data_IF_076734911874
#
_entry.id   IF_076734911874
#
_cell.length_a   1.000
_cell.length_b   1.000
_cell.length_c   1.000
_cell.angle_alpha   90.00
_cell.angle_beta   90.00
_cell.angle_gamma   90.00
#
_symmetry.space_group_name_H-M   'P 1'
#
loop_
_entity.id
_entity.type
_entity.pdbx_description
1 polymer ?
#
# COMPACT_ATOMS: atom_id res chain seq x y z
N UNK A 1 19.51 16.78 -53.70
CA UNK A 1 18.17 15.28 -53.99
C UNK A 1 16.46 15.82 -53.35
N UNK A 2 15.50 15.91 -54.25
CA UNK A 2 14.28 16.12 -54.51
C UNK A 2 13.49 14.96 -52.92
N UNK A 3 13.33 15.37 -52.21
CA UNK A 3 12.80 14.21 -51.19
C UNK A 3 11.28 13.69 -52.02
N UNK A 4 11.07 12.17 -51.68
CA UNK A 4 9.43 11.52 -52.56
C UNK A 4 8.84 11.73 -51.48
N UNK A 5 7.51 11.52 -52.35
CA UNK A 5 6.50 11.16 -51.47
C UNK A 5 6.17 9.94 -50.45
N UNK A 6 5.81 9.83 -49.50
CA UNK A 6 5.70 9.10 -48.42
C UNK A 6 4.50 7.52 -48.66
N UNK A 7 3.96 8.54 -49.41
CA UNK A 7 2.68 7.76 -49.67
C UNK A 7 2.95 6.03 -50.83
N UNK A 8 2.46 5.12 -50.20
CA UNK A 8 3.04 3.68 -50.60
C UNK A 8 2.75 3.92 -52.31
N UNK A 9 3.44 3.61 -53.38
CA UNK A 9 3.87 3.38 -54.28
C UNK A 9 3.41 4.70 -55.27
N UNK A 10 3.88 5.92 -54.96
CA UNK A 10 3.26 7.41 -55.35
C UNK A 10 4.57 7.50 -56.15
N UNK A 11 6.24 7.61 -55.43
CA UNK A 11 7.56 7.69 -56.23
C UNK A 11 7.49 9.14 -56.70
N UNK A 12 6.27 10.04 -56.70
CA UNK A 12 6.75 11.52 -56.91
C UNK A 12 7.34 12.52 -55.91
N UNK A 13 7.79 13.57 -56.57
CA UNK A 13 8.67 14.47 -56.18
C UNK A 13 7.78 14.84 -55.40
N UNK A 14 7.52 15.08 -53.74
CA UNK A 14 7.47 15.97 -52.31
C UNK A 14 7.58 17.39 -53.35
N UNK A 15 6.11 17.71 -52.61
CA UNK A 15 5.72 19.30 -52.69
C UNK A 15 5.36 19.94 -51.36
N UNK A 16 4.90 18.65 -50.41
CA UNK A 16 4.34 19.22 -49.55
C UNK A 16 4.85 18.40 -48.25
N UNK A 17 4.85 18.85 -46.86
CA UNK A 17 5.17 18.24 -45.49
C UNK A 17 4.42 18.54 -44.62
N UNK A 18 3.99 17.45 -43.94
CA UNK A 18 3.01 17.53 -42.66
C UNK A 18 3.54 18.58 -41.79
N UNK A 19 2.19 19.49 -41.49
CA UNK A 19 2.84 20.49 -39.96
C UNK A 19 2.96 20.20 -38.74
N UNK A 20 2.27 18.80 -38.61
CA UNK A 20 2.30 18.65 -37.03
C UNK A 20 3.44 17.49 -36.99
N UNK A 21 4.02 17.00 -37.81
CA UNK A 21 5.76 15.98 -38.03
C UNK A 21 6.97 17.65 -37.68
N UNK A 22 6.07 18.71 -38.85
CA UNK A 22 7.83 20.24 -38.32
C UNK A 22 7.46 20.32 -36.93
N UNK A 23 6.09 20.79 -36.40
CA UNK A 23 5.95 20.81 -34.94
C UNK A 23 6.16 19.84 -34.10
N UNK A 24 6.17 18.03 -34.43
CA UNK A 24 6.78 17.21 -33.36
C UNK A 24 8.73 17.17 -33.61
N UNK A 25 9.16 18.07 -34.30
CA UNK A 25 10.55 17.38 -34.73
C UNK A 25 10.61 16.14 -35.36
N UNK A 26 9.83 15.38 -35.99
CA UNK A 26 9.76 14.28 -36.45
C UNK A 26 10.29 14.60 -38.14
N UNK A 27 11.59 13.90 -38.66
CA UNK A 27 12.48 13.90 -39.86
C UNK A 27 11.64 12.95 -40.71
N UNK A 28 10.72 13.76 -41.73
CA UNK A 28 10.37 13.27 -42.61
C UNK A 28 9.26 14.29 -42.78
N UNK A 29 7.97 13.03 -43.37
CA UNK A 29 6.50 13.78 -43.46
C UNK A 29 6.53 13.93 -45.03
N UNK A 30 7.17 14.02 -46.38
CA UNK A 30 6.94 14.32 -47.56
C UNK A 30 6.01 14.03 -48.40
N UNK A 31 5.25 14.71 -48.92
CA UNK A 31 4.12 14.41 -49.81
C UNK A 31 4.11 15.64 -51.07
N UNK A 32 3.52 14.82 -52.23
CA UNK A 32 3.61 14.82 -53.61
C UNK A 32 2.17 15.99 -53.86
N UNK A 33 1.00 15.84 -52.84
CA UNK A 33 -0.41 16.59 -53.33
C UNK A 33 -1.27 16.39 -52.05
N UNK A 34 -2.27 17.03 -51.60
CA UNK A 34 -2.97 16.35 -50.73
C UNK A 34 -3.81 15.35 -50.26
N UNK A 35 -4.21 14.95 -51.74
CA UNK A 35 -4.70 13.15 -51.79
C UNK A 35 -3.54 11.93 -51.84
N UNK A 36 -2.19 12.74 -51.80
CA UNK A 36 -1.10 11.69 -51.13
C UNK A 36 -1.45 11.46 -49.93
N UNK A 37 -1.17 12.82 -49.13
CA UNK A 37 -1.30 12.79 -47.36
C UNK A 37 -2.68 12.10 -46.96
N UNK A 38 -4.01 12.51 -47.89
CA UNK A 38 -4.95 11.47 -47.00
C UNK A 38 -5.14 10.06 -47.28
N UNK A 39 -4.51 9.39 -48.43
CA UNK A 39 -4.38 8.19 -48.42
C UNK A 39 -3.54 7.59 -48.02
N UNK A 40 -1.88 8.47 -46.98
CA UNK A 40 -1.34 7.65 -46.08
C UNK A 40 -1.52 8.15 -44.84
N UNK A 41 -2.89 8.71 -44.35
CA UNK A 41 -3.32 9.29 -43.31
C UNK A 41 -3.69 8.22 -41.75
N UNK A 42 -3.98 7.17 -42.62
CA UNK A 42 -4.19 5.97 -41.39
C UNK A 42 -2.65 5.54 -40.69
N UNK A 43 -1.79 5.29 -41.62
CA UNK A 43 -0.16 4.96 -40.89
C UNK A 43 0.44 6.64 -40.71
N UNK A 44 0.34 7.65 -41.36
CA UNK A 44 0.63 8.60 -40.70
C UNK A 44 0.44 8.96 -39.37
N UNK A 45 -1.23 9.06 -38.90
CA UNK A 45 -1.35 9.39 -37.84
C UNK A 45 -0.65 8.47 -36.58
N UNK A 46 -0.43 6.89 -36.67
CA UNK A 46 0.39 6.23 -35.81
C UNK A 46 1.63 6.95 -35.78
N UNK A 47 2.24 7.69 -36.30
CA UNK A 47 3.71 8.30 -36.14
C UNK A 47 3.16 9.38 -34.95
N UNK A 48 1.67 10.25 -35.28
CA UNK A 48 1.51 11.55 -34.57
C UNK A 48 1.38 10.46 -33.07
N UNK A 49 0.38 9.61 -32.68
CA UNK A 49 0.38 9.34 -31.40
C UNK A 49 1.75 8.59 -30.98
N UNK A 50 2.81 8.29 -31.30
CA UNK A 50 4.01 7.59 -31.01
C UNK A 50 4.76 9.12 -30.56
N UNK A 51 5.00 9.92 -31.39
CA UNK A 51 5.47 11.33 -31.25
C UNK A 51 4.42 11.91 -30.38
N UNK A 52 3.41 12.06 -29.93
CA UNK A 52 2.34 12.16 -28.90
C UNK A 52 2.93 12.32 -27.59
N UNK A 53 3.29 10.75 -27.48
CA UNK A 53 3.82 9.97 -26.73
C UNK A 53 4.69 9.88 -26.27
N UNK A 54 5.69 10.62 -27.37
CA UNK A 54 7.00 11.23 -26.85
C UNK A 54 7.34 12.56 -27.52
N UNK A 55 6.23 13.64 -26.62
CA UNK A 55 6.52 15.10 -26.94
C UNK A 55 5.72 15.30 -25.76
N UNK A 56 4.96 14.57 -24.76
CA UNK A 56 4.63 14.93 -23.63
C UNK A 56 5.59 14.07 -22.78
N UNK A 57 6.74 13.46 -23.17
CA UNK A 57 7.76 13.61 -22.46
C UNK A 57 8.67 15.28 -22.56
N UNK A 58 8.43 15.74 -21.26
CA UNK A 58 9.54 16.78 -21.08
C UNK A 58 10.71 15.85 -20.61
N UNK A 59 11.78 15.68 -21.69
CA UNK A 59 13.08 15.23 -21.60
C UNK A 59 13.42 15.92 -20.12
N UNK A 60 12.82 15.45 -19.01
CA UNK A 60 13.42 15.64 -17.85
C UNK A 60 14.48 14.07 -17.80
N UNK A 61 15.28 13.73 -18.33
CA UNK A 61 16.59 12.62 -17.77
C UNK A 61 15.39 11.71 -17.42
N UNK A 62 15.65 10.35 -18.58
CA UNK A 62 15.57 8.56 -17.87
C UNK A 62 14.27 8.56 -16.45
N UNK A 63 13.36 8.93 -16.35
CA UNK A 63 12.20 8.88 -15.31
C UNK A 63 11.94 7.41 -15.73
N UNK A 64 12.10 6.51 -14.62
CA UNK A 64 11.66 5.18 -14.40
C UNK A 64 10.48 5.09 -14.87
N UNK A 65 9.97 4.44 -15.70
CA UNK A 65 7.84 3.97 -15.63
C UNK A 65 8.31 2.56 -16.46
N UNK A 66 7.58 1.35 -15.54
CA UNK A 66 7.73 0.19 -15.85
C UNK A 66 6.35 0.19 -16.48
N UNK A 67 5.56 0.69 -16.50
CA UNK A 67 4.33 0.85 -16.90
C UNK A 67 3.91 1.47 -17.74
N UNK A 68 4.28 1.35 -19.18
CA UNK A 68 4.20 3.16 -19.82
C UNK A 68 2.39 3.32 -20.51
N UNK A 69 1.67 2.23 -20.15
CA UNK A 69 0.72 2.06 -21.02
C UNK A 69 -0.38 1.68 -19.68
N UNK A 70 -0.08 1.73 -18.41
CA UNK A 70 -1.14 1.99 -17.22
C UNK A 70 -1.42 3.38 -16.63
N UNK A 71 -2.83 3.76 -16.65
CA UNK A 71 -3.57 5.05 -16.11
C UNK A 71 -3.18 4.58 -15.00
N UNK A 72 -2.45 5.75 -13.98
CA UNK A 72 -1.99 5.70 -12.94
C UNK A 72 -3.45 6.85 -12.29
N UNK A 73 -3.89 6.56 -11.30
CA UNK A 73 -4.94 7.30 -11.05
C UNK A 73 -4.68 8.78 -10.43
N UNK A 74 -3.66 8.57 -9.28
CA UNK A 74 -2.64 10.45 -8.83
C UNK A 74 -1.32 10.99 -9.32
N UNK A 75 -0.79 11.50 -8.44
CA UNK A 75 0.64 12.04 -8.55
C UNK A 75 1.77 10.66 -8.68
N UNK A 76 1.49 9.51 -7.51
CA UNK A 76 2.74 9.35 -7.40
C UNK A 76 2.61 8.34 -8.73
N UNK A 77 4.20 7.74 -9.00
CA UNK A 77 4.92 6.95 -9.67
C UNK A 77 5.72 6.11 -9.10
N UNK A 78 5.55 4.92 -9.12
CA UNK A 78 6.64 3.87 -9.20
C UNK A 78 7.78 4.28 -9.35
N UNK A 79 9.03 4.24 -8.44
CA UNK A 79 10.75 3.90 -8.33
C UNK A 79 11.37 2.85 -8.21
N UNK A 80 12.58 2.30 -9.14
CA UNK A 80 12.86 1.23 -8.93
C UNK A 80 13.02 0.78 -7.91
N UNK A 81 13.35 -0.85 -7.61
CA UNK A 81 13.35 -0.92 -6.01
C UNK A 81 14.73 -1.91 -6.19
N UNK A 82 15.22 -2.02 -5.08
CA UNK A 82 16.21 -2.85 -4.61
C UNK A 82 16.18 -4.16 -4.67
N UNK A 83 16.99 -5.14 -4.86
CA UNK A 83 17.10 -6.34 -4.81
C UNK A 83 16.49 -6.91 -3.50
N UNK A 84 15.49 -7.75 -2.94
CA UNK A 84 15.15 -8.76 -2.15
C UNK A 84 16.09 -8.41 -0.91
N UNK A 85 16.14 -7.96 0.38
CA UNK A 85 16.83 -8.10 1.41
C UNK A 85 16.88 -10.00 1.90
N UNK A 86 18.26 -10.32 2.66
CA UNK A 86 17.89 -11.35 2.79
C UNK A 86 18.01 -11.91 4.86
N UNK A 87 17.57 -12.84 4.89
CA UNK A 87 17.37 -12.99 6.35
C UNK A 87 18.17 -14.43 6.76
N UNK A 88 19.16 -14.08 7.80
CA UNK A 88 20.05 -15.22 8.35
C UNK A 88 19.33 -16.61 8.18
N UNK A 89 20.28 -17.41 8.02
CA UNK A 89 19.16 -18.95 8.67
C UNK A 89 18.99 -19.52 9.57
N UNK A 90 19.36 -18.79 10.32
CA UNK A 90 19.26 -18.81 12.24
C UNK A 90 17.76 -18.47 12.21
N UNK A 91 17.27 -17.64 11.83
CA UNK A 91 16.28 -16.91 12.34
C UNK A 91 15.45 -18.00 11.87
N UNK A 92 14.01 -18.18 12.74
CA UNK A 92 12.69 -18.90 12.24
C UNK A 92 11.80 -18.42 11.33
N UNK A 93 11.85 -19.29 10.26
CA UNK A 93 10.80 -18.50 8.98
C UNK A 93 9.43 -19.40 8.74
N UNK A 94 8.60 -18.43 8.29
CA UNK A 94 7.17 -18.82 8.48
C UNK A 94 6.99 -19.71 7.12
N UNK A 95 5.97 -20.85 6.80
CA UNK A 95 5.80 -22.02 5.70
C UNK A 95 6.30 -21.10 4.00
N UNK A 96 6.00 -20.12 4.26
CA UNK A 96 5.85 -19.30 2.80
C UNK A 96 6.97 -18.96 2.31
N UNK A 97 8.35 -18.41 3.43
CA UNK A 97 9.30 -17.74 3.15
C UNK A 97 10.26 -18.36 2.32
N UNK A 98 10.07 -19.75 2.31
CA UNK A 98 10.94 -20.77 0.90
C UNK A 98 9.77 -21.43 0.26
N UNK A 99 8.48 -20.64 0.12
CA UNK A 99 7.75 -21.22 -0.90
C UNK A 99 8.11 -20.66 -2.07
N UNK A 100 8.06 -21.04 -3.22
CA UNK A 100 8.47 -20.59 -4.51
C UNK A 100 7.95 -19.60 -5.08
N UNK A 101 6.48 -19.68 -4.44
CA UNK A 101 5.48 -18.86 -5.03
C UNK A 101 4.24 -17.21 -3.67
N UNK A 102 5.59 -18.11 -2.50
CA UNK A 102 5.16 -17.61 -1.42
C UNK A 102 4.11 -17.75 -0.96
N UNK A 103 3.31 -19.00 -0.87
CA UNK A 103 2.03 -19.80 -0.51
C UNK A 103 2.17 -19.88 1.15
N UNK A 104 1.55 -19.25 1.64
CA UNK A 104 1.32 -20.21 3.12
C UNK A 104 0.27 -21.37 2.90
N UNK A 105 0.81 -22.50 3.47
CA UNK A 105 -0.12 -23.85 2.85
C UNK A 105 -0.75 -23.70 4.45
N UNK A 106 -0.11 -23.55 5.73
CA UNK A 106 -1.28 -23.54 6.55
C UNK A 106 -1.92 -22.11 7.14
N UNK A 107 -1.74 -21.67 5.97
CA UNK A 107 -3.47 -20.36 5.81
C UNK A 107 -4.53 -21.44 5.21
N UNK A 108 -4.00 -21.64 3.62
CA UNK A 108 -4.90 -22.88 3.04
C UNK A 108 -5.58 -23.42 3.50
N UNK A 109 -4.52 -23.81 4.71
CA UNK A 109 -5.56 -25.56 5.59
C UNK A 109 -6.79 -25.13 6.32
N UNK A 110 -6.43 -23.95 6.69
CA UNK A 110 -7.50 -23.05 7.88
C UNK A 110 -8.40 -22.27 7.29
N UNK A 111 -8.84 -22.50 5.72
CA UNK A 111 -9.82 -21.82 5.30
C UNK A 111 -11.21 -21.82 5.58
N UNK A 112 -11.79 -21.26 6.28
CA UNK A 112 -12.95 -21.55 7.20
C UNK A 112 -13.60 -20.17 8.74
N UNK A 113 -14.52 -20.29 8.86
CA UNK A 113 -14.66 -19.29 9.98
C UNK A 113 -14.86 -19.29 11.02
N UNK A 114 -13.87 -20.38 11.19
CA UNK A 114 -13.29 -21.16 12.87
C UNK A 114 -12.22 -20.14 13.23
N UNK A 115 -12.69 -19.35 14.17
CA UNK A 115 -12.15 -18.73 15.13
C UNK A 115 -11.26 -19.09 16.26
N UNK A 116 -9.71 -18.91 16.48
CA UNK A 116 -9.11 -19.83 17.51
C UNK A 116 -9.33 -18.89 18.59
N UNK A 117 -9.47 -19.66 19.61
CA UNK A 117 -9.02 -19.27 20.98
C UNK A 117 -7.78 -19.66 21.44
N UNK A 118 -7.00 -18.57 22.04
CA UNK A 118 -5.69 -18.77 22.45
C UNK A 118 -5.67 -19.68 23.31
N UNK A 119 -4.39 -20.53 23.75
CA UNK A 119 -4.05 -21.08 25.12
C UNK A 119 -3.35 -20.08 26.02
N UNK A 120 -2.56 -20.33 26.76
CA UNK A 120 -1.86 -18.90 27.88
C UNK A 120 -0.35 -19.04 26.97
N UNK A 121 -0.16 -20.22 26.42
CA UNK A 121 1.23 -19.97 25.75
C UNK A 121 1.56 -19.19 24.60
N UNK A 122 0.42 -19.47 23.82
CA UNK A 122 0.19 -18.71 22.32
C UNK A 122 -0.49 -17.18 22.68
N UNK A 123 -1.06 -17.01 23.87
CA UNK A 123 -0.89 -15.42 24.59
C UNK A 123 0.44 -14.47 24.22
N UNK A 124 0.92 -15.44 25.41
CA UNK A 124 2.43 -14.94 25.70
C UNK A 124 3.15 -14.83 24.76
N UNK A 125 2.79 -15.94 23.58
CA UNK A 125 3.57 -15.85 22.04
C UNK A 125 3.62 -13.93 21.35
N UNK A 126 1.97 -14.47 21.14
CA UNK A 126 1.19 -13.57 20.55
C UNK A 126 1.49 -11.51 21.42
N UNK A 127 1.54 -11.03 22.94
CA UNK A 127 2.76 -10.34 23.67
C UNK A 127 3.70 -9.82 23.34
N UNK A 128 4.62 -11.37 23.34
CA UNK A 128 6.20 -11.00 22.64
C UNK A 128 6.34 -10.37 21.37
N UNK A 129 5.26 -10.99 20.08
CA UNK A 129 5.31 -10.69 18.40
C UNK A 129 4.71 -9.22 18.14
N UNK A 130 3.88 -8.90 18.95
CA UNK A 130 3.45 -7.57 18.83
C UNK A 130 3.93 -6.49 19.46
N UNK A 131 5.00 -6.67 20.72
CA UNK A 131 5.74 -5.60 21.46
C UNK A 131 7.08 -5.66 20.23
N UNK A 132 7.28 -6.60 19.04
CA UNK A 132 8.79 -7.09 18.47
C UNK A 132 8.18 -6.05 17.70
N UNK A 133 6.89 -6.20 16.90
CA UNK A 133 6.23 -5.50 16.00
C UNK A 133 6.20 -4.11 16.32
N UNK A 134 5.95 -3.42 17.19
CA UNK A 134 6.25 -1.76 17.66
C UNK A 134 7.61 -1.26 17.90
N UNK A 135 8.44 -2.13 18.26
CA UNK A 135 9.91 -1.72 18.22
C UNK A 135 10.21 -1.73 16.99
N UNK A 136 10.23 -2.39 16.10
CA UNK A 136 10.52 -2.16 14.32
C UNK A 136 9.99 -1.16 13.70
N UNK A 137 8.16 -0.69 14.34
CA UNK A 137 7.98 0.54 13.54
C UNK A 137 8.31 1.65 14.12
N UNK A 138 8.83 1.59 15.31
CA UNK A 138 9.32 2.62 16.25
C UNK A 138 10.78 3.24 15.39
N UNK A 139 11.51 2.18 14.78
CA UNK A 139 12.85 2.21 14.00
C UNK A 139 12.61 3.15 12.77
N UNK A 140 11.19 2.64 12.27
CA UNK A 140 11.08 3.20 10.88
C UNK A 140 10.56 4.65 11.27
N UNK A 141 9.80 4.61 12.21
CA UNK A 141 9.29 5.86 12.57
C UNK A 141 10.09 7.13 12.74
N UNK A 142 10.96 6.49 13.35
CA UNK A 142 12.36 7.94 13.28
C UNK A 142 13.14 8.43 12.59
N UNK A 143 12.67 7.89 11.03
CA UNK A 143 13.55 7.88 9.81
C UNK A 143 12.95 8.93 9.30
N UNK A 144 11.36 8.91 9.39
CA UNK A 144 10.42 9.57 8.62
C UNK A 144 10.79 11.26 8.42
N UNK A 145 11.10 11.97 7.05
CA UNK A 145 11.35 12.84 7.20
C UNK A 145 11.55 13.05 5.25
N UNK A 146 11.59 14.19 4.98
CA UNK A 146 11.62 14.43 3.63
C UNK A 146 13.19 14.23 2.98
N UNK A 147 13.03 13.27 2.06
CA UNK A 147 14.26 12.95 1.41
C UNK A 147 14.31 11.77 1.74
N UNK A 148 14.32 11.22 2.78
CA UNK A 148 14.40 9.76 2.69
C UNK A 148 13.76 8.84 1.56
N UNK A 149 14.25 7.66 1.17
CA UNK A 149 13.21 7.07 0.52
C UNK A 149 12.72 5.43 1.10
N UNK A 150 11.78 5.15 0.81
CA UNK A 150 10.30 4.36 1.26
C UNK A 150 11.23 2.39 0.74
N UNK A 151 11.99 2.78 -0.04
CA UNK A 151 13.69 1.39 0.03
C UNK A 151 14.58 1.78 1.52
N UNK A 152 14.82 2.80 2.16
CA UNK A 152 15.69 2.84 3.24
C UNK A 152 14.85 2.57 4.37
N UNK A 153 13.17 3.39 4.18
CA UNK A 153 12.59 2.77 5.73
C UNK A 153 12.36 1.26 5.86
N UNK A 154 12.28 0.59 4.89
CA UNK A 154 12.27 -0.97 4.63
C UNK A 154 13.58 -1.60 5.19
N UNK A 155 14.68 -0.69 4.56
CA UNK A 155 16.02 -1.49 5.22
C UNK A 155 16.19 -1.31 6.57
N UNK A 156 15.43 -0.77 7.14
CA UNK A 156 15.40 -0.15 8.76
C UNK A 156 14.77 -0.99 9.65
N UNK A 157 12.98 -0.94 9.03
CA UNK A 157 12.73 -2.16 9.58
C UNK A 157 12.90 -3.70 9.28
N UNK A 158 13.93 -3.98 8.36
CA UNK A 158 14.16 -5.08 8.32
C UNK A 158 15.59 -5.74 8.91
N UNK A 159 16.31 -4.97 9.27
CA UNK A 159 17.64 -4.39 10.33
C UNK A 159 17.16 -4.87 11.34
N UNK A 160 16.08 -3.82 11.47
CA UNK A 160 15.27 -3.89 13.16
C UNK A 160 15.03 -5.43 13.52
N UNK A 161 14.21 -6.10 12.69
CA UNK A 161 13.64 -7.64 12.76
C UNK A 161 14.67 -8.29 13.12
N UNK A 162 15.53 -8.14 11.66
CA UNK A 162 16.99 -9.16 12.03
C UNK A 162 17.66 -9.07 13.53
N UNK A 163 17.90 -7.80 14.19
CA UNK A 163 18.14 -7.88 15.30
C UNK A 163 17.77 -7.99 16.29
N UNK A 164 16.25 -8.22 16.14
CA UNK A 164 15.32 -8.60 17.09
C UNK A 164 15.14 -10.20 16.87
N UNK A 165 15.64 -11.31 16.52
CA UNK A 165 15.76 -12.36 16.02
C UNK A 165 14.03 -12.88 15.42
N UNK A 166 13.59 -11.46 14.65
CA UNK A 166 12.43 -11.53 14.24
C UNK A 166 12.74 -11.79 12.11
N UNK A 167 11.82 -13.04 11.70
CA UNK A 167 11.46 -12.58 10.54
C UNK A 167 10.33 -11.77 10.09
N UNK A 168 10.48 -10.71 8.99
CA UNK A 168 9.25 -9.52 8.69
C UNK A 168 8.42 -10.47 7.69
N UNK A 169 7.36 -10.19 8.31
CA UNK A 169 6.46 -11.40 7.68
C UNK A 169 5.88 -10.98 5.84
N UNK A 170 5.88 -9.90 5.79
CA UNK A 170 5.41 -9.23 4.27
C UNK A 170 6.56 -9.86 3.83
N UNK A 171 7.62 -10.19 3.31
CA UNK A 171 9.10 -10.67 2.50
C UNK A 171 8.49 -12.34 2.47
N UNK A 172 8.53 -12.13 1.04
CA UNK A 172 7.94 -13.24 0.28
C UNK A 172 6.70 -13.93 0.48
N UNK A 173 5.44 -13.26 1.21
CA UNK A 173 4.50 -13.44 1.26
C UNK A 173 3.66 -13.01 0.24
N UNK A 174 3.02 -14.21 -0.37
CA UNK A 174 2.86 -14.17 -1.97
C UNK A 174 3.54 -13.51 -2.90
N UNK A 175 4.92 -13.69 -2.80
CA UNK A 175 5.84 -12.64 -3.56
C UNK A 175 6.26 -11.77 -2.98
N UNK A 176 5.45 -11.09 -2.11
CA UNK A 176 5.77 -9.67 -2.12
C UNK A 176 6.78 -9.61 -1.71
N UNK A 177 7.64 -8.48 -1.74
CA UNK A 177 9.13 -8.50 -2.86
C UNK A 177 9.90 -7.56 -1.08
N UNK A 178 9.39 -6.94 -0.45
CA UNK A 178 9.92 -6.25 0.64
C UNK A 178 9.23 -6.82 1.95
N UNK A 179 9.94 -6.19 3.20
CA UNK A 179 9.96 -6.45 4.47
C UNK A 179 8.80 -5.64 5.44
N UNK A 180 8.92 -4.40 4.63
CA UNK A 180 7.08 -3.93 5.24
C UNK A 180 6.56 -3.09 4.06
N UNK A 181 5.48 -2.65 4.24
CA UNK A 181 4.49 -2.19 3.23
C UNK A 181 4.93 -0.35 3.58
N UNK A 182 5.01 0.14 2.60
CA UNK A 182 5.07 1.85 2.73
C UNK A 182 4.06 2.52 1.72
N UNK A 183 3.20 2.73 2.27
CA UNK A 183 1.85 3.75 1.49
C UNK A 183 2.10 5.51 1.66
N UNK A 184 1.70 5.59 0.11
CA UNK A 184 2.28 6.90 0.20
C UNK A 184 1.02 7.57 -0.12
N UNK A 185 0.64 8.75 0.29
CA UNK A 185 -0.75 9.46 -0.08
C UNK A 185 -2.03 9.29 -0.72
N UNK A 186 -1.83 8.35 -2.14
CA UNK A 186 -3.12 7.76 -2.48
C UNK A 186 -3.22 6.53 -2.38
N UNK A 187 -2.00 5.61 -2.22
CA UNK A 187 -2.08 4.39 -1.71
C UNK A 187 -2.72 4.17 -0.69
N UNK A 188 -3.61 2.96 -0.45
CA UNK A 188 -4.30 2.87 0.50
C UNK A 188 -3.52 1.95 1.49
N UNK A 189 -2.99 0.60 0.83
CA UNK A 189 -2.21 -0.28 1.30
C UNK A 189 -1.20 -0.40 0.68
N UNK A 190 -0.16 -1.67 0.96
CA UNK A 190 0.44 -2.91 0.35
C UNK A 190 1.29 -1.91 -0.81
N UNK A 191 2.09 -0.47 -0.38
CA UNK A 191 2.49 0.13 -1.11
C UNK A 191 4.10 -0.49 -1.27
N UNK A 192 4.58 -1.18 -2.40
CA UNK A 192 5.80 -1.62 -1.92
C UNK A 192 7.33 -0.56 -1.77
N UNK A 193 8.06 -0.83 -1.03
CA UNK A 193 9.18 0.02 -1.05
C UNK A 193 10.02 0.37 -2.59
N UNK A 194 10.26 1.43 -2.43
CA UNK A 194 11.23 1.79 -3.57
C UNK A 194 11.86 2.89 -3.40
N UNK A 195 12.71 3.45 -4.33
CA UNK A 195 13.64 4.52 -4.38
C UNK A 195 13.12 6.23 -4.52
N UNK A 196 11.72 6.28 -4.68
CA UNK A 196 11.23 7.68 -4.53
C UNK A 196 11.63 8.28 -3.03
N UNK A 197 12.07 9.10 -2.60
CA UNK A 197 12.33 10.06 -2.05
C UNK A 197 11.31 10.62 -1.18
N UNK A 198 10.39 10.30 -0.09
CA UNK A 198 9.50 11.53 0.51
C UNK A 198 9.61 12.61 0.07
N UNK A 199 8.40 13.53 0.30
CA UNK A 199 8.30 14.91 -0.69
C UNK A 199 8.12 15.50 0.98
N UNK A 200 7.70 16.92 0.78
CA UNK A 200 7.60 17.93 1.82
C UNK A 200 5.79 17.66 1.86
N UNK A 201 5.09 17.36 2.77
CA UNK A 201 3.43 17.18 2.47
C UNK A 201 2.76 15.93 1.96
N UNK A 202 4.40 15.03 2.11
CA UNK A 202 3.18 13.52 2.35
C UNK A 202 3.00 13.27 3.12
N UNK A 203 1.46 11.99 3.08
CA UNK A 203 1.56 11.36 4.18
C UNK A 203 2.16 9.93 3.64
N UNK A 204 3.11 8.99 4.88
CA UNK A 204 3.18 7.60 4.18
C UNK A 204 2.54 7.04 5.38
N UNK A 205 2.15 5.66 5.64
CA UNK A 205 1.97 4.49 6.45
C UNK A 205 3.02 3.31 6.12
N UNK A 206 3.29 3.51 7.33
CA UNK A 206 4.55 2.06 7.47
C UNK A 206 4.06 0.92 8.49
N UNK A 207 3.33 -0.28 7.59
CA UNK A 207 2.83 -1.54 7.43
C UNK A 207 3.78 -2.84 8.10
N UNK A 208 3.77 -2.95 8.98
CA UNK A 208 5.13 -3.67 9.90
C UNK A 208 4.07 -5.04 10.49
N UNK A 209 4.67 -6.08 9.88
CA UNK A 209 4.76 -7.42 10.24
C UNK A 209 5.76 -8.68 10.84
N UNK A 210 5.51 -8.53 12.42
CA UNK A 210 7.03 -9.49 12.60
C UNK A 210 6.74 -11.05 12.70
N UNK A 211 7.69 -11.98 12.40
CA UNK A 211 7.10 -13.52 12.99
C UNK A 211 8.21 -13.62 13.90
N UNK A 212 7.98 -14.07 15.11
CA UNK A 212 8.88 -14.62 16.25
C UNK A 212 8.19 -15.85 16.85
N UNK A 213 9.41 -16.79 17.25
CA UNK A 213 8.91 -18.12 17.66
C UNK A 213 7.48 -18.52 17.48
N UNK A 214 7.08 -18.65 16.36
CA UNK A 214 5.64 -19.10 15.61
C UNK A 214 4.58 -18.33 15.54
N UNK A 215 5.05 -17.24 15.76
CA UNK A 215 3.67 -16.02 15.82
C UNK A 215 3.90 -14.61 15.17
N UNK A 216 2.87 -14.41 14.49
CA UNK A 216 2.74 -12.74 13.45
C UNK A 216 2.66 -12.16 14.83
N UNK A 217 2.87 -10.56 14.77
CA UNK A 217 2.70 -9.41 15.64
C UNK A 217 2.27 -8.35 14.32
N UNK A 218 1.18 -7.52 14.51
CA UNK A 218 0.84 -6.72 13.37
C UNK A 218 0.19 -5.36 13.57
N UNK A 219 1.29 -4.39 13.14
CA UNK A 219 0.49 -2.65 13.27
C UNK A 219 1.20 -1.96 11.88
N UNK A 220 0.28 -1.01 12.12
CA UNK A 220 0.89 -0.06 10.93
C UNK A 220 0.57 1.65 11.48
N UNK A 221 0.81 2.55 11.20
CA UNK A 221 0.70 4.17 11.52
C UNK A 221 0.91 5.02 10.19
N UNK A 222 0.17 5.87 9.83
CA UNK A 222 0.29 7.26 8.83
C UNK A 222 1.63 8.00 9.51
N UNK A 223 2.27 8.59 8.79
CA UNK A 223 3.43 9.49 9.42
C UNK A 223 3.49 10.76 8.75
N UNK A 224 3.55 12.00 9.46
CA UNK A 224 3.43 13.24 8.74
C UNK A 224 5.21 13.38 7.88
N UNK A 225 5.17 13.77 6.45
CA UNK A 225 6.04 13.93 5.73
C UNK A 225 6.78 15.73 5.65
N UNK A 226 7.27 16.11 6.84
CA UNK A 226 7.18 17.60 6.81
C UNK A 226 5.80 18.42 7.32
N UNK A 227 5.98 19.43 6.17
CA UNK A 227 4.54 20.44 6.65
C UNK A 227 3.47 19.79 5.72
N UNK A 228 2.49 18.63 6.34
CA UNK A 228 1.28 18.75 5.98
C UNK A 228 0.19 19.34 5.70
N UNK A 229 -0.54 19.43 4.70
CA UNK A 229 -1.29 20.16 4.69
C UNK A 229 -2.60 19.92 5.47
N UNK A 230 -3.89 20.66 6.16
CA UNK A 230 -4.95 20.87 7.57
C UNK A 230 -5.61 19.84 7.28
N UNK A 231 -6.06 19.57 5.78
CA UNK A 231 -7.11 18.65 5.28
C UNK A 231 -6.38 17.31 5.82
N UNK A 232 -4.95 16.79 5.29
CA UNK A 232 -4.43 15.85 5.31
C UNK A 232 -3.80 15.59 7.37
N UNK A 233 -3.80 16.17 7.69
CA UNK A 233 -3.76 16.40 9.21
C UNK A 233 -4.63 15.84 9.44
N UNK A 234 -6.32 16.54 9.16
CA UNK A 234 -7.40 16.63 9.83
C UNK A 234 -8.13 14.29 9.59
N UNK A 235 -7.62 14.21 8.54
CA UNK A 235 -7.59 12.81 7.68
C UNK A 235 -6.79 11.73 8.67
N UNK A 236 -5.56 11.63 8.83
CA UNK A 236 -4.64 11.18 9.33
C UNK A 236 -5.62 11.05 11.14
N UNK A 237 -5.96 12.21 11.42
CA UNK A 237 -6.44 11.79 13.07
C UNK A 237 -8.07 11.44 12.79
N UNK A 238 -8.66 11.40 11.84
CA UNK A 238 -10.05 11.18 12.09
C UNK A 238 -10.06 9.30 11.80
N UNK A 239 -8.64 9.05 10.92
CA UNK A 239 -8.50 7.33 10.84
C UNK A 239 -8.07 6.78 11.98
N UNK A 240 -7.28 7.63 12.72
CA UNK A 240 -7.09 7.16 14.12
C UNK A 240 -7.92 6.84 15.37
N UNK A 241 -8.85 7.94 15.23
CA UNK A 241 -9.71 8.30 16.07
C UNK A 241 -11.16 7.30 15.88
N UNK A 242 -11.05 7.04 14.51
CA UNK A 242 -11.88 5.52 13.71
C UNK A 242 -11.49 4.13 14.52
N UNK A 243 -10.01 4.39 14.81
CA UNK A 243 -9.39 3.16 14.86
C UNK A 243 -9.79 3.03 16.98
N UNK A 244 -9.81 4.45 17.73
CA UNK A 244 -9.45 4.06 18.64
C UNK A 244 -10.86 3.82 19.25
N UNK A 245 -11.98 4.51 18.62
CA UNK A 245 -13.30 4.11 18.96
C UNK A 245 -13.85 2.59 18.51
N UNK A 246 -13.70 1.86 17.56
CA UNK A 246 -13.33 0.81 17.04
C UNK A 246 -12.58 -0.32 18.27
N UNK A 247 -11.18 0.16 18.69
CA UNK A 247 -10.90 -1.21 19.88
C UNK A 247 -12.39 -0.35 21.08
N UNK A 248 -12.31 0.65 21.17
CA UNK A 248 -13.25 0.91 22.73
C UNK A 248 -14.37 -0.09 22.62
N UNK A 249 -15.05 -0.58 21.13
CA UNK A 249 -16.58 -1.31 21.23
C UNK A 249 -16.01 -2.81 21.44
N UNK A 250 -14.54 -3.02 21.43
CA UNK A 250 -14.49 -4.60 21.42
C UNK A 250 -14.16 -4.92 22.93
N UNK A 251 -15.15 -6.31 23.06
CA UNK A 251 -15.69 -7.04 24.30
C UNK A 251 -16.22 -8.50 24.02
N UNK A 252 -16.33 -9.34 25.08
CA UNK A 252 -16.79 -10.71 24.91
C UNK A 252 -18.11 -10.34 24.55
N UNK A 253 -18.94 -10.95 23.93
CA UNK A 253 -20.32 -11.28 23.31
C UNK A 253 -20.47 -9.89 22.27
N UNK A 254 -19.79 -9.19 21.89
CA UNK A 254 -20.04 -8.19 20.86
C UNK A 254 -19.54 -8.88 19.31
N UNK A 255 -20.23 -8.73 18.29
CA UNK A 255 -20.07 -9.14 16.69
C UNK A 255 -18.98 -8.36 16.07
N UNK A 256 -18.53 -9.27 15.45
CA UNK A 256 -17.47 -8.59 14.45
C UNK A 256 -17.61 -7.54 13.40
N UNK A 257 -18.88 -8.16 12.67
CA UNK A 257 -19.69 -6.70 11.67
C UNK A 257 -20.26 -5.34 12.43
N UNK A 258 -19.89 -5.61 13.80
CA UNK A 258 -20.35 -4.34 14.20
C UNK A 258 -18.87 -3.33 14.67
N UNK A 259 -18.15 -3.67 14.34
CA UNK A 259 -16.63 -2.90 14.31
C UNK A 259 -17.18 -1.71 13.02
N UNK A 260 -17.26 -2.31 11.75
CA UNK A 260 -17.22 -1.68 10.78
C UNK A 260 -18.90 -0.45 10.76
N UNK A 261 -19.83 -0.85 11.52
CA UNK A 261 -20.64 0.00 12.10
C UNK A 261 -19.95 1.37 12.55
N UNK A 262 -19.08 0.82 13.90
CA UNK A 262 -18.36 1.78 14.55
C UNK A 262 -17.52 3.22 13.69
N UNK A 263 -16.99 2.57 13.25
CA UNK A 263 -15.65 3.34 12.44
C UNK A 263 -16.59 4.01 11.33
N UNK A 264 -17.73 3.55 10.34
CA UNK A 264 -18.50 4.18 8.95
C UNK A 264 -19.21 5.52 10.20
N UNK A 265 -19.62 5.27 11.09
CA UNK A 265 -20.59 6.27 11.78
C UNK A 265 -19.68 7.34 11.79
N UNK A 266 -18.65 6.87 12.40
CA UNK A 266 -17.61 7.89 12.75
C UNK A 266 -16.98 9.41 11.86
N UNK A 267 -16.28 8.29 11.07
CA UNK A 267 -15.56 8.53 9.97
C UNK A 267 -16.89 9.64 8.89
N UNK A 268 -17.96 9.11 8.49
CA UNK A 268 -18.63 9.71 7.81
C UNK A 268 -19.20 11.35 7.49
N UNK A 269 -19.64 11.71 8.65
CA UNK A 269 -19.39 13.17 9.53
C UNK A 269 -18.43 13.89 9.03
N UNK A 270 -16.87 13.37 8.87
CA UNK A 270 -16.10 14.29 8.14
C UNK A 270 -15.80 14.47 6.89
N UNK A 271 -16.41 13.80 6.20
CA UNK A 271 -17.03 13.91 4.47
C UNK A 271 -15.48 12.68 4.27
N UNK A 272 -15.29 11.84 4.60
CA UNK A 272 -14.36 10.76 4.33
C UNK A 272 -14.99 9.56 4.06
N UNK A 273 -14.66 8.57 3.37
CA UNK A 273 -14.79 7.40 2.97
C UNK A 273 -13.74 6.19 3.99
N UNK A 274 -14.71 4.97 3.58
CA UNK A 274 -14.10 3.93 4.22
C UNK A 274 -13.78 2.81 3.12
N UNK A 275 -12.73 2.59 2.84
CA UNK A 275 -12.18 1.40 1.94
C UNK A 275 -12.99 -0.07 2.34
N UNK A 276 -13.54 -0.93 1.25
CA UNK A 276 -13.89 -2.20 1.16
C UNK A 276 -13.78 -3.29 0.91
N UNK A 277 -12.08 -2.78 0.21
CA UNK A 277 -11.46 -4.16 -0.78
C UNK A 277 -10.70 -4.77 0.70
N UNK A 278 -10.52 -4.14 1.07
CA UNK A 278 -9.43 -4.88 2.59
C UNK A 278 -10.10 -4.96 3.86
N UNK A 279 -9.74 -5.24 5.19
CA UNK A 279 -10.42 -5.84 6.27
C UNK A 279 -8.71 -6.34 7.07
N UNK A 280 -9.69 -5.51 8.64
CA UNK A 280 -8.63 -6.42 9.56
C UNK A 280 -8.79 -8.28 9.37
N UNK A 281 -8.12 -8.76 10.19
CA UNK A 281 -8.28 -10.31 10.10
C UNK A 281 -7.55 -10.42 11.47
N UNK A 282 -7.93 -12.17 12.07
CA UNK A 282 -7.75 -12.98 12.12
C UNK A 282 -5.65 -13.25 12.54
N UNK A 283 -5.12 -12.95 12.98
CA UNK A 283 -3.63 -13.34 13.70
C UNK A 283 -2.89 -13.77 14.68
N UNK A 284 -2.09 -14.95 14.29
CA UNK A 284 -1.51 -15.61 15.42
C UNK A 284 -0.36 -16.70 15.03
N UNK A 285 -0.33 -17.83 15.06
CA UNK A 285 0.53 -18.49 14.23
C UNK A 285 0.72 -18.75 12.67
N UNK A 286 -0.43 -17.91 12.12
CA UNK A 286 -0.41 -17.81 10.57
C UNK A 286 -0.71 -15.98 10.63
N UNK A 287 -0.37 -15.66 9.44
CA UNK A 287 -0.15 -14.09 9.36
C UNK A 287 -1.73 -13.66 9.35
N UNK A 288 -2.65 -14.32 8.03
CA UNK A 288 -3.99 -13.74 8.17
C UNK A 288 -4.74 -15.08 7.79
N UNK A 289 -5.98 -15.07 8.83
CA UNK A 289 -6.99 -15.96 9.27
C UNK A 289 -8.25 -15.35 9.81
N UNK A 290 -9.04 -16.25 10.67
CA UNK A 290 -11.10 -15.71 10.62
C UNK A 290 -10.33 -15.17 11.92
N UNK A 291 -10.96 -13.78 12.32
CA UNK A 291 -12.27 -13.43 11.51
C UNK A 291 -11.79 -12.44 10.51
N UNK A 292 -12.43 -12.70 9.49
CA UNK A 292 -12.69 -11.28 8.28
C UNK A 292 -13.29 -10.11 9.34
N UNK A 293 -12.78 -9.06 9.13
CA UNK A 293 -12.79 -7.84 10.08
C UNK A 293 -13.59 -6.46 8.71
N UNK A 294 -14.36 -6.23 8.10
CA UNK A 294 -14.28 -5.11 7.49
C UNK A 294 -14.60 -4.27 8.38
N UNK A 295 -14.35 -2.75 7.61
CA UNK A 295 -14.44 -1.80 8.55
C UNK A 295 -15.61 -0.48 7.99
N UNK A 296 -16.17 -1.16 6.97
CA UNK A 296 -17.63 -0.73 6.61
C UNK A 296 -18.89 -0.88 7.07
N UNK A 297 -19.76 0.17 7.68
CA UNK A 297 -20.66 -0.37 7.98
C UNK A 297 -21.97 -1.21 7.34
N UNK A 298 -22.82 -2.21 7.98
CA UNK A 298 -23.50 -3.15 7.26
C UNK A 298 -23.07 -4.23 6.47
N UNK A 299 -21.93 -4.67 6.63
CA UNK A 299 -20.91 -6.04 6.53
C UNK A 299 -21.50 -6.94 6.70
N UNK A 300 -21.09 -8.36 6.09
CA UNK A 300 -21.61 -9.34 6.68
C UNK A 300 -20.85 -10.30 7.40
N UNK A 301 -19.83 -9.92 8.02
CA UNK A 301 -19.09 -10.41 9.06
C UNK A 301 -19.55 -11.90 9.73
N UNK A 302 -18.85 -12.52 9.99
CA UNK A 302 -19.46 -13.73 11.22
C UNK A 302 -18.61 -14.08 12.23
N UNK A 303 -19.43 -14.15 13.34
CA UNK A 303 -18.46 -14.66 14.76
C UNK A 303 -18.89 -13.55 15.66
N UNK A 304 -18.50 -13.78 16.92
CA UNK A 304 -18.83 -12.80 18.17
C UNK A 304 -17.44 -13.10 18.56
N UNK A 305 -17.10 -12.32 19.53
CA UNK A 305 -15.96 -11.96 20.05
C UNK A 305 -16.05 -12.71 21.28
N UNK A 306 -14.81 -13.20 21.63
CA UNK A 306 -14.79 -14.43 22.83
C UNK A 306 -13.39 -13.63 23.25
N UNK A 307 -12.91 -14.11 24.89
CA UNK A 307 -11.65 -14.51 25.25
C UNK A 307 -10.84 -15.19 24.22
N UNK A 308 -9.67 -14.77 24.34
CA UNK A 308 -8.71 -15.70 23.55
C UNK A 308 -8.45 -15.41 21.99
N UNK A 309 -9.49 -14.57 21.61
CA UNK A 309 -9.55 -14.14 19.94
C UNK A 309 -8.38 -12.94 20.05
N UNK A 310 -7.55 -13.08 18.51
CA UNK A 310 -6.63 -12.45 18.67
C UNK A 310 -7.23 -11.76 17.11
N UNK A 311 -6.69 -10.58 16.82
CA UNK A 311 -7.02 -10.19 15.48
C UNK A 311 -6.66 -8.19 15.14
N UNK A 312 -6.58 -8.27 13.92
CA UNK A 312 -6.37 -6.86 14.05
C UNK A 312 -7.33 -6.02 13.75
N UNK A 313 -7.42 -4.85 14.14
CA UNK A 313 -8.45 -4.02 13.32
C UNK A 313 -7.45 -2.60 12.57
N UNK A 314 -7.63 -2.39 11.21
CA UNK A 314 -7.00 -1.80 10.16
C UNK A 314 -7.35 -0.29 9.26
N UNK A 315 -8.24 0.40 9.98
CA UNK A 315 -9.24 0.70 8.96
C UNK A 315 -8.33 1.85 8.39
N UNK A 316 -8.59 1.82 6.64
CA UNK A 316 -8.16 2.88 5.47
C UNK A 316 -9.47 3.30 5.24
N UNK A 317 -8.84 4.65 5.55
CA UNK A 317 -9.76 5.99 5.34
C UNK A 317 -9.36 6.88 4.26
N UNK A 318 -10.23 7.28 3.05
CA UNK A 318 -9.83 8.11 1.67
C UNK A 318 -10.36 9.22 1.92
N UNK A 319 -10.31 10.54 1.72
CA UNK A 319 -10.65 11.55 1.55
C UNK A 319 -11.44 11.71 0.27
N UNK A 320 -11.52 10.97 -0.43
CA UNK A 320 -12.67 10.79 -1.64
C UNK A 320 -13.38 9.53 -2.09
N UNK A 321 -13.24 8.84 -2.85
CA UNK A 321 -14.08 7.05 -3.12
C UNK A 321 -13.66 5.98 -2.30
N UNK A 322 -14.41 5.15 -1.90
CA UNK A 322 -13.84 4.04 -1.47
C UNK A 322 -13.23 3.08 -2.43
N UNK A 323 -13.36 3.22 -3.72
CA UNK A 323 -12.85 2.25 -4.65
C UNK A 323 -11.55 2.50 -4.65
N UNK A 324 -10.77 1.29 -4.75
CA UNK A 324 -9.84 0.71 -4.64
C UNK A 324 -9.48 1.26 -6.46
N UNK A 325 -7.89 0.86 -6.75
CA UNK A 325 -7.67 0.20 -8.09
C UNK A 325 -5.96 -0.59 -7.32
N UNK A 326 -6.21 -1.70 -8.47
CA UNK A 326 -4.42 -2.10 -7.88
C UNK A 326 -3.56 -1.55 -9.26
N UNK A 327 -2.30 -1.50 -9.05
CA UNK A 327 -1.33 -1.29 -9.94
C UNK A 327 -0.73 -2.31 -10.22
N UNK A 328 0.07 -2.74 -11.47
CA UNK A 328 0.54 -3.88 -12.28
C UNK A 328 1.43 -4.64 -11.53
N UNK A 329 2.24 -4.11 -10.25
CA UNK A 329 2.85 -5.06 -9.34
C UNK A 329 2.15 -6.17 -8.85
N UNK A 330 1.00 -6.07 -8.96
CA UNK A 330 0.05 -6.81 -8.13
C UNK A 330 -0.23 -6.50 -6.38
N UNK A 331 0.74 -5.64 -6.07
CA UNK A 331 0.33 -5.06 -4.53
C UNK A 331 -0.12 -3.84 -4.37
N UNK A 332 -0.20 -2.87 -5.12
CA UNK A 332 0.38 -1.37 -4.79
C UNK A 332 -1.49 -1.18 -4.84
N UNK A 333 -2.02 -0.60 -3.84
CA UNK A 333 -3.89 -0.57 -3.95
C UNK A 333 -3.96 1.03 -3.69
N UNK A 334 -4.54 1.58 -4.84
CA UNK A 334 -4.68 2.93 -4.83
C UNK A 334 -5.86 3.96 -4.85
N UNK A 335 -6.23 4.55 -4.25
CA UNK A 335 -7.87 5.21 -4.44
C UNK A 335 -7.74 5.37 -6.37
N UNK A 336 -9.10 5.31 -6.26
CA UNK A 336 -9.95 5.60 -7.48
C UNK A 336 -9.50 6.54 -8.13
N UNK A 337 -9.54 8.07 -7.18
CA UNK A 337 -9.14 9.04 -7.92
C UNK A 337 -8.60 9.87 -7.33
N UNK A 338 -7.52 9.58 -6.97
CA UNK A 338 -6.38 9.58 -6.85
C UNK A 338 -6.01 10.66 -5.52
N UNK A 339 -6.80 10.52 -4.87
CA UNK A 339 -6.65 11.45 -3.46
C UNK A 339 -6.43 10.77 -2.43
N UNK A 340 -5.91 11.48 -1.14
CA UNK A 340 -5.09 10.83 0.27
C UNK A 340 -5.49 9.79 0.43
N UNK A 341 -5.37 8.71 0.55
CA UNK A 341 -5.65 7.68 1.88
C UNK A 341 -5.06 7.61 3.42
N UNK A 342 -5.51 7.06 4.45
CA UNK A 342 -4.75 6.87 5.90
C UNK A 342 -4.97 5.85 6.31
N UNK A 343 -3.85 4.97 7.05
CA UNK A 343 -4.32 4.06 8.03
C UNK A 343 -3.91 3.68 9.11
N UNK A 344 -4.45 3.11 10.19
CA UNK A 344 -3.75 2.76 11.70
C UNK A 344 -4.20 1.39 11.83
N UNK A 345 -3.25 0.58 12.49
CA UNK A 345 -3.69 -0.78 12.84
C UNK A 345 -3.00 -0.88 14.20
N UNK A 346 -3.88 -1.89 15.48
CA UNK A 346 -3.22 -2.77 16.13
C UNK A 346 -3.57 -4.24 15.90
N UNK A 347 -2.99 -4.80 16.45
CA UNK A 347 -3.58 -6.38 16.94
C UNK A 347 -3.61 -6.40 18.34
N UNK A 348 -5.29 -7.13 18.35
CA UNK A 348 -6.26 -7.03 20.28
C UNK A 348 -5.92 -8.63 20.25
N UNK A 349 -5.50 -8.55 21.69
CA UNK A 349 -6.48 -9.92 22.30
C UNK A 349 -7.63 -9.47 22.70
N UNK A 350 -8.56 -9.98 22.72
CA UNK A 350 -10.28 -10.20 23.70
C UNK A 350 -10.07 -10.92 24.93
N UNK A 351 -9.89 -10.17 25.71
CA UNK A 351 -9.95 -10.63 27.38
C UNK A 351 -11.15 -10.68 28.00
N UNK A 352 -11.39 -11.03 29.18
CA UNK A 352 -13.21 -11.17 30.17
C UNK A 352 -13.87 -9.70 30.05
N UNK A 353 -13.23 -8.82 29.88
CA UNK A 353 -13.90 -7.58 29.51
C UNK A 353 -14.10 -6.55 28.60
N UNK A 354 -13.13 -6.54 28.33
CA UNK A 354 -12.75 -5.99 26.71
C UNK A 354 -11.71 -6.40 25.87
N UNK A 355 -10.16 -5.58 25.47
CA UNK A 355 -9.35 -6.20 24.51
C UNK A 355 -7.96 -5.12 25.44
N UNK A 356 -7.03 -6.24 25.31
CA UNK A 356 -5.60 -5.66 25.35
C UNK A 356 -5.19 -4.98 23.96
N UNK A 357 -4.20 -4.31 23.96
CA UNK A 357 -3.74 -3.83 22.61
C UNK A 357 -2.37 -4.12 22.82
N UNK A 358 -1.75 -5.29 21.75
CA UNK A 358 -0.41 -6.10 22.02
C UNK A 358 0.67 -5.47 21.20
N UNK A 359 -0.04 -4.33 20.63
CA UNK A 359 0.95 -3.17 19.35
C UNK A 359 0.92 -1.97 19.61
N UNK A 360 0.65 -1.41 21.15
CA UNK A 360 0.48 -0.45 21.48
C UNK A 360 1.78 0.25 21.59
N UNK A 361 2.17 1.89 21.21
CA UNK A 361 3.33 2.31 21.27
C UNK A 361 3.50 2.04 23.19
N UNK A 362 5.19 2.19 23.70
CA UNK A 362 5.55 2.35 25.01
C UNK A 362 5.57 3.33 25.33
N UNK A 363 6.10 5.00 24.81
CA UNK A 363 6.26 5.79 24.96
C UNK A 363 5.20 7.02 24.73
N UNK A 364 5.03 8.04 25.46
CA UNK A 364 4.24 9.00 25.31
C UNK A 364 2.42 8.40 25.56
N UNK A 365 2.47 7.31 26.78
CA UNK A 365 1.27 7.08 27.10
C UNK A 365 0.83 6.44 25.82
N UNK A 366 1.18 5.80 24.98
CA UNK A 366 0.38 4.49 24.05
C UNK A 366 -0.18 5.61 22.83
N UNK A 367 0.36 6.94 22.75
CA UNK A 367 -0.07 8.09 21.68
C UNK A 367 0.62 7.98 20.27
N UNK A 368 0.00 7.60 19.31
CA UNK A 368 0.65 7.33 18.05
C UNK A 368 1.83 8.62 17.33
N UNK A 369 2.44 7.97 16.23
CA UNK A 369 3.34 9.55 16.45
C UNK A 369 3.33 10.77 15.73
N UNK A 370 2.11 10.56 15.01
CA UNK A 370 1.94 11.98 14.21
C UNK A 370 1.62 13.10 15.33
N UNK A 371 0.84 12.31 16.38
CA UNK A 371 0.43 13.32 17.69
C UNK A 371 1.54 14.39 18.25
N UNK A 372 2.73 13.30 17.91
CA UNK A 372 4.14 14.34 18.73
C UNK A 372 4.52 15.59 17.50
N UNK A 373 3.69 15.34 16.74
CA UNK A 373 4.01 16.56 15.65
C UNK A 373 2.48 17.62 15.24
N UNK A 374 1.80 17.47 16.14
CA UNK A 374 0.08 18.09 15.56
C UNK A 374 0.97 19.26 17.02
#
# INVERSE_FOLDING_TARGET
>A
MTQKCETTNCGKDATLQCPTCLKLGIKGSFFCSQPCFKGFWKEHKAIHALAAGASNSAEQDGAYNPWPHFRFTGKLRPFPQTPKRTVPNAIQRPDYADHPAGRSLSEEALRGTKIKVLDDEEIEGMRVAGRLGRECLDEGAKAVEVGITTDELDRLVHEAAIERECYPSPLNYYNFPKSCCTSVNEVICHGIPDQRPLQDGDLCNIDVTVYHRGFHGDLNETFFVGNVSEKHKKLVQVTHEALSKAIEFVRPGEKYRDIGNVIQKYVAPHGFSVVRSYCGHGIHRVFHTAPNVPHYAKNSAVGVMAPGHCFTIEPMISVGVQKAETWPDDWTAVTADGLYSAQFEQTLLVNETGCEILTKRRENNGQPWFMDKM
#
